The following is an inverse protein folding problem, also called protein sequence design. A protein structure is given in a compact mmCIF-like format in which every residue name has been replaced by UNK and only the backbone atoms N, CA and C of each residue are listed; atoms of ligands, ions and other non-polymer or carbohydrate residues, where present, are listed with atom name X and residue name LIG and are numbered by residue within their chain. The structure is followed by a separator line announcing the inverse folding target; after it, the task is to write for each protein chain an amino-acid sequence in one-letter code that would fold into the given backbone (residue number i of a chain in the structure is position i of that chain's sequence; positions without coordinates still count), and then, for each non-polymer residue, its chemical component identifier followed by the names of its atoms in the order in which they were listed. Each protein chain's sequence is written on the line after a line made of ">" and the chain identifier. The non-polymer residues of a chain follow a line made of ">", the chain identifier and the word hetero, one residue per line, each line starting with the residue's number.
data_IF_480468585686
#
_entry.id   IF_480468585686
#
_cell.length_a   1.000
_cell.length_b   1.000
_cell.length_c   1.000
_cell.angle_alpha   90.00
_cell.angle_beta   90.00
_cell.angle_gamma   90.00
#
_symmetry.space_group_name_H-M   'P 1'
#
loop_
_entity.id
_entity.type
_entity.pdbx_description
1 polymer ?
#
# COMPACT_ATOMS: atom_id res chain seq x y z
N UNK A 1 -65.24 -42.07 -6.56
CA UNK A 1 -64.61 -41.31 -4.89
C UNK A 1 -63.41 -41.33 -5.22
N UNK A 2 -62.28 -40.35 -5.99
CA UNK A 2 -62.38 -38.73 -5.87
C UNK A 2 -61.22 -38.73 -5.10
N UNK A 3 -59.79 -39.52 -5.83
CA UNK A 3 -58.50 -38.96 -4.81
C UNK A 3 -58.03 -37.75 -5.24
N UNK A 4 -58.19 -36.25 -4.56
CA UNK A 4 -57.79 -35.27 -4.77
C UNK A 4 -56.12 -35.17 -4.38
N UNK A 5 -55.61 -34.80 -5.16
CA UNK A 5 -53.63 -34.92 -5.45
C UNK A 5 -53.63 -33.24 -5.40
N UNK A 6 -53.54 -32.75 -3.67
CA UNK A 6 -53.05 -31.72 -3.45
C UNK A 6 -51.83 -31.24 -4.26
N UNK A 7 -51.33 -29.80 -4.43
CA UNK A 7 -49.75 -29.55 -5.41
C UNK A 7 -49.08 -29.09 -4.55
N UNK A 8 -47.80 -29.67 -4.37
CA UNK A 8 -46.97 -29.41 -3.84
C UNK A 8 -46.08 -28.29 -3.67
N UNK A 9 -46.24 -27.39 -2.58
CA UNK A 9 -45.87 -25.98 -2.46
C UNK A 9 -44.41 -26.09 -2.91
N UNK A 10 -43.57 -25.57 -4.08
CA UNK A 10 -42.09 -25.64 -4.38
C UNK A 10 -41.39 -24.23 -3.19
N UNK A 11 -40.41 -24.73 -2.53
CA UNK A 11 -40.08 -23.94 -1.64
C UNK A 11 -39.08 -23.06 -2.39
N UNK A 12 -39.92 -21.74 -2.37
CA UNK A 12 -38.98 -20.45 -2.56
C UNK A 12 -37.56 -20.24 -2.67
N UNK A 13 -36.77 -20.75 -3.25
CA UNK A 13 -34.95 -20.32 -3.09
C UNK A 13 -35.05 -18.49 -3.01
N UNK A 14 -35.16 -18.46 -1.69
CA UNK A 14 -34.25 -17.08 -1.02
C UNK A 14 -33.16 -16.86 -1.75
N UNK A 15 -32.89 -15.69 -2.62
CA UNK A 15 -31.77 -14.82 -2.60
C UNK A 15 -31.21 -14.30 -1.62
N UNK A 16 -30.02 -15.21 -1.40
CA UNK A 16 -29.35 -14.47 -0.33
C UNK A 16 -28.62 -13.74 -1.31
N UNK A 17 -28.64 -12.80 -0.70
CA UNK A 17 -27.58 -10.93 -0.87
C UNK A 17 -26.37 -11.54 -0.26
N UNK A 18 -25.66 -11.73 -0.79
CA UNK A 18 -24.04 -12.20 -0.30
C UNK A 18 -23.40 -10.86 -0.32
N UNK A 19 -24.14 -9.83 1.34
CA UNK A 19 -23.11 -9.05 1.45
C UNK A 19 -21.63 -9.06 1.28
N UNK A 20 -21.06 -9.08 0.51
CA UNK A 20 -19.33 -8.59 0.45
C UNK A 20 -19.00 -7.96 1.82
N UNK A 21 -19.19 -8.26 2.92
CA UNK A 21 -18.55 -7.75 4.19
C UNK A 21 -17.10 -7.92 3.79
N UNK A 22 -16.29 -6.82 3.85
CA UNK A 22 -14.54 -6.78 3.64
C UNK A 22 -13.94 -6.99 5.14
N UNK A 23 -14.25 -8.42 5.56
CA UNK A 23 -13.34 -8.92 6.90
C UNK A 23 -11.86 -8.75 6.71
N UNK A 24 -11.68 -7.84 7.49
CA UNK A 24 -10.81 -7.80 8.13
C UNK A 24 -10.33 -8.60 9.20
N UNK A 25 -9.60 -9.87 8.74
CA UNK A 25 -9.22 -10.67 9.87
C UNK A 25 -8.20 -9.88 10.67
N UNK A 26 -7.63 -10.06 12.05
CA UNK A 26 -7.32 -10.07 13.12
C UNK A 26 -5.78 -10.02 12.78
N UNK A 27 -5.57 -10.78 12.13
CA UNK A 27 -3.68 -10.26 11.11
C UNK A 27 -3.96 -9.42 10.46
N UNK A 28 -4.82 -8.94 9.51
CA UNK A 28 -4.93 -7.94 8.39
C UNK A 28 -4.55 -6.44 9.37
N UNK A 29 -5.48 -5.73 10.49
CA UNK A 29 -5.41 -5.35 11.34
C UNK A 29 -4.14 -4.89 12.03
N UNK A 30 -3.50 -6.39 12.68
CA UNK A 30 -2.22 -6.36 13.49
C UNK A 30 -1.24 -5.84 11.91
N UNK A 31 -1.19 -6.40 10.87
CA UNK A 31 0.17 -5.99 9.97
C UNK A 31 -0.16 -4.56 9.77
N UNK A 32 -1.76 -4.35 9.21
CA UNK A 32 -1.83 -2.59 9.23
C UNK A 32 -1.81 -1.46 10.16
N UNK A 33 -1.29 -1.77 11.04
CA UNK A 33 -0.77 -0.92 12.71
C UNK A 33 0.59 -1.30 12.66
N UNK A 34 0.97 -2.46 12.55
CA UNK A 34 2.47 -2.48 12.73
C UNK A 34 3.25 -1.48 11.65
N UNK A 35 3.15 -1.89 10.05
CA UNK A 35 3.45 -1.05 9.52
C UNK A 35 3.37 0.66 9.02
N UNK A 36 1.60 1.13 9.51
CA UNK A 36 1.74 2.06 9.96
C UNK A 36 2.78 2.77 11.15
N UNK A 37 2.99 2.08 12.05
CA UNK A 37 4.25 2.51 13.00
C UNK A 37 5.29 2.36 12.36
N UNK A 38 6.02 1.43 11.59
CA UNK A 38 7.02 1.14 11.10
C UNK A 38 6.97 2.51 10.27
N UNK A 39 6.64 3.33 9.64
CA UNK A 39 6.59 4.47 8.44
C UNK A 39 6.61 5.68 9.46
N UNK A 40 5.88 5.80 10.26
CA UNK A 40 5.75 6.79 11.48
C UNK A 40 7.45 6.40 12.12
N UNK A 41 7.86 5.43 12.54
CA UNK A 41 9.38 5.87 12.88
C UNK A 41 10.61 6.01 12.04
N UNK A 42 10.39 5.63 10.87
CA UNK A 42 11.02 5.94 9.34
C UNK A 42 10.86 7.33 9.07
N UNK A 43 9.67 8.07 9.22
CA UNK A 43 9.42 9.93 9.29
C UNK A 43 9.94 10.09 10.25
N UNK A 44 10.35 9.90 11.41
CA UNK A 44 10.78 10.52 12.62
C UNK A 44 12.16 11.06 12.93
N UNK A 45 12.96 9.99 12.44
CA UNK A 45 14.20 9.71 12.64
C UNK A 45 14.60 10.91 11.69
N UNK A 46 15.91 11.18 12.34
CA UNK A 46 17.01 12.16 11.40
C UNK A 46 16.80 12.58 10.44
N UNK A 47 16.24 13.43 9.56
CA UNK A 47 16.39 13.70 8.06
C UNK A 47 17.61 14.23 8.02
N UNK A 48 17.90 14.27 6.77
CA UNK A 48 19.29 15.10 5.85
C UNK A 48 18.70 16.04 5.56
N UNK A 49 19.08 17.47 5.87
CA UNK A 49 18.67 18.96 5.28
C UNK A 49 19.46 18.81 4.34
N UNK A 50 18.32 19.27 2.95
CA UNK A 50 18.74 19.54 1.64
C UNK A 50 19.16 20.58 1.33
N UNK A 51 19.30 22.00 2.30
CA UNK A 51 18.73 23.33 1.92
C UNK A 51 17.83 23.46 1.20
N UNK A 52 16.90 22.96 0.86
CA UNK A 52 15.70 23.25 0.25
C UNK A 52 13.98 23.13 1.13
N UNK A 53 12.81 22.94 0.59
CA UNK A 53 11.85 22.91 0.89
C UNK A 53 11.51 21.60 1.63
N UNK A 54 11.97 20.86 1.41
CA UNK A 54 11.90 19.35 1.68
C UNK A 54 13.01 18.43 2.20
N UNK A 55 13.22 17.84 3.16
CA UNK A 55 14.50 17.63 3.73
C UNK A 55 14.44 15.67 3.34
N UNK A 56 15.50 14.92 3.24
CA UNK A 56 15.72 13.23 2.71
C UNK A 56 15.23 12.74 4.27
N UNK A 57 14.47 11.88 3.88
CA UNK A 57 13.63 10.55 5.55
C UNK A 57 14.29 9.61 5.03
N UNK A 58 14.03 8.37 6.06
CA UNK A 58 13.86 7.28 5.38
C UNK A 58 12.43 6.84 5.37
N UNK A 59 11.16 7.75 5.20
CA UNK A 59 10.24 7.37 5.04
C UNK A 59 10.05 6.77 4.10
N UNK A 60 10.29 7.48 2.64
CA UNK A 60 10.15 6.61 1.13
C UNK A 60 10.10 5.21 1.45
N UNK A 61 11.56 4.93 2.13
CA UNK A 61 11.91 3.35 2.66
C UNK A 61 10.31 2.74 3.26
N UNK A 62 10.18 2.94 4.15
CA UNK A 62 9.70 2.30 5.46
C UNK A 62 7.69 2.24 4.37
N UNK A 63 7.35 3.23 3.23
CA UNK A 63 5.97 3.39 2.56
C UNK A 63 6.85 1.90 1.32
N UNK A 64 7.27 2.14 0.51
CA UNK A 64 8.18 0.89 -0.02
C UNK A 64 7.66 -0.37 0.06
N UNK A 65 8.75 -0.63 1.27
CA UNK A 65 8.82 -1.55 1.70
C UNK A 65 7.05 -2.04 2.29
N UNK A 66 6.18 -1.50 3.05
CA UNK A 66 5.20 -1.40 3.75
C UNK A 66 4.21 -2.24 2.26
N UNK A 67 4.26 -0.98 1.01
CA UNK A 67 3.20 -1.71 -0.21
C UNK A 67 3.50 -3.54 -1.14
N UNK A 68 5.81 -3.37 -0.65
CA UNK A 68 5.96 -4.57 -1.48
C UNK A 68 5.63 -6.31 -0.75
N UNK A 69 5.64 -5.38 0.78
CA UNK A 69 5.30 -6.78 2.04
C UNK A 69 4.00 -6.92 1.69
N UNK A 70 3.05 -6.33 2.28
CA UNK A 70 1.55 -6.45 2.31
C UNK A 70 0.57 -6.32 1.12
N UNK A 71 1.42 -6.03 0.22
CA UNK A 71 0.35 -6.20 -1.77
C UNK A 71 0.16 -4.88 -1.30
N UNK A 72 -1.15 -4.54 -2.53
CA UNK A 72 -1.72 -3.31 -2.53
C UNK A 72 -2.85 -2.80 -1.86
N UNK A 73 -3.97 -3.41 -1.04
CA UNK A 73 -4.91 -3.22 -0.10
C UNK A 73 -4.03 -3.31 1.18
N UNK A 74 -3.68 -3.77 1.69
CA UNK A 74 -3.24 -3.35 3.35
C UNK A 74 -2.33 -2.78 3.14
N UNK A 75 -0.97 -2.50 2.24
CA UNK A 75 -0.05 -1.59 2.02
C UNK A 75 -0.67 -0.04 1.84
N UNK A 76 -2.09 0.02 1.28
CA UNK A 76 -2.82 1.06 1.43
C UNK A 76 -3.30 1.37 2.54
N UNK A 77 -4.07 0.50 3.54
CA UNK A 77 -4.63 0.46 4.58
C UNK A 77 -3.21 1.06 5.40
N UNK A 78 -2.03 0.80 5.56
CA UNK A 78 -1.15 0.83 6.13
C UNK A 78 -0.55 2.35 6.22
N UNK A 79 -0.43 2.84 5.06
CA UNK A 79 -0.26 4.08 4.84
C UNK A 79 -1.34 5.29 5.30
N UNK A 80 -2.55 4.79 5.20
CA UNK A 80 -3.59 5.37 4.85
C UNK A 80 -3.84 5.78 6.88
N UNK A 81 -3.57 4.86 7.78
CA UNK A 81 -3.74 4.64 8.73
C UNK A 81 -2.91 5.90 9.18
N UNK A 82 -1.44 5.79 8.76
CA UNK A 82 -0.22 6.89 9.30
C UNK A 82 -0.84 7.82 9.13
N UNK A 83 -1.30 8.50 7.80
CA UNK A 83 -1.74 9.51 7.21
C UNK A 83 -2.96 10.32 8.42
N UNK A 84 -3.86 8.87 9.07
CA UNK A 84 -5.04 9.76 9.74
C UNK A 84 -4.47 9.69 11.01
N UNK A 85 -3.62 8.98 11.64
CA UNK A 85 -3.13 9.10 12.92
C UNK A 85 -2.21 10.37 13.37
N UNK A 86 -1.38 10.33 11.69
CA UNK A 86 -0.75 12.12 11.89
C UNK A 86 -1.76 13.14 11.67
N UNK A 87 -3.04 13.22 10.81
CA UNK A 87 -3.92 14.66 10.78
C UNK A 87 -4.79 14.35 11.84
N UNK A 88 -4.94 13.45 12.78
CA UNK A 88 -5.64 13.53 14.48
C UNK A 88 -4.30 14.41 15.14
N UNK A 89 -3.49 14.53 14.99
CA UNK A 89 -2.89 15.32 15.88
C UNK A 89 -1.77 14.61 16.38
N UNK A 90 -1.36 13.69 15.87
CA UNK A 90 0.17 12.93 16.80
C UNK A 90 1.20 13.34 15.41
N UNK A 91 2.10 13.53 16.26
CA UNK A 91 3.82 14.07 15.36
C UNK A 91 4.16 12.88 15.28
N UNK A 92 4.04 11.91 14.11
CA UNK A 92 4.25 11.55 13.32
C UNK A 92 4.77 11.54 12.14
N UNK A 93 4.56 12.88 11.68
CA UNK A 93 4.79 13.12 10.34
C UNK A 93 6.43 13.48 10.41
N UNK A 94 7.45 13.73 9.69
CA UNK A 94 8.92 14.52 9.34
C UNK A 94 9.14 15.65 10.10
N UNK A 95 9.82 15.66 10.97
CA UNK A 95 10.42 16.92 11.88
C UNK A 95 9.15 16.78 12.71
N UNK A 96 8.53 16.00 13.33
CA UNK A 96 7.55 15.62 14.39
C UNK A 96 6.48 16.79 14.18
N UNK A 97 5.95 16.65 12.69
CA UNK A 97 5.13 17.76 12.85
C UNK A 97 3.75 16.95 13.01
N UNK A 98 2.38 17.66 12.82
CA UNK A 98 1.32 16.82 12.78
C UNK A 98 0.42 17.88 12.42
N UNK A 99 -1.00 17.02 12.26
CA UNK A 99 -2.46 17.80 12.28
C UNK A 99 -2.51 18.07 10.66
N UNK A 100 -3.72 18.46 10.66
CA UNK A 100 -4.08 18.46 8.59
C UNK A 100 -3.26 19.57 7.92
N UNK A 101 -2.70 20.78 8.96
CA UNK A 101 -1.50 21.64 8.43
C UNK A 101 -0.24 21.26 7.11
N UNK A 102 0.05 19.96 7.66
CA UNK A 102 0.67 19.24 6.64
C UNK A 102 0.78 19.13 5.10
N UNK A 103 -0.94 19.36 4.84
CA UNK A 103 -1.08 19.63 3.41
C UNK A 103 -0.94 20.78 2.96
N UNK A 104 -0.53 22.14 3.38
CA UNK A 104 -0.38 23.34 3.43
C UNK A 104 1.32 23.09 3.21
N UNK A 105 2.08 22.16 3.17
CA UNK A 105 3.23 21.96 3.15
C UNK A 105 3.89 21.67 1.71
N UNK A 106 5.07 22.23 1.32
CA UNK A 106 5.67 21.78 0.02
C UNK A 106 5.43 19.67 0.08
N UNK A 107 5.98 19.68 1.20
CA UNK A 107 5.79 17.63 1.41
C UNK A 107 4.73 17.04 1.06
N UNK A 108 3.57 18.05 0.97
CA UNK A 108 2.34 17.28 0.86
C UNK A 108 2.09 16.23 -0.13
N UNK A 109 2.62 17.12 -1.47
CA UNK A 109 2.37 16.08 -2.74
C UNK A 109 3.03 14.64 -2.33
N UNK A 110 4.23 14.38 -1.56
CA UNK A 110 4.83 13.40 -0.89
C UNK A 110 3.80 12.58 -0.17
N UNK A 111 3.51 12.79 0.53
CA UNK A 111 2.20 12.25 1.55
C UNK A 111 1.21 11.42 0.50
N UNK A 112 0.41 11.96 -0.47
CA UNK A 112 -1.01 11.88 -1.12
C UNK A 112 0.21 10.94 -1.76
N UNK A 113 1.37 11.07 -2.48
CA UNK A 113 2.17 10.07 -3.24
C UNK A 113 2.66 8.71 -2.41
N UNK A 114 2.81 8.81 -1.48
CA UNK A 114 2.96 7.41 -0.51
C UNK A 114 2.07 6.70 -0.57
N UNK A 115 0.86 7.03 -0.47
CA UNK A 115 -0.60 6.38 -0.10
C UNK A 115 -0.93 5.30 -1.67
N UNK A 116 -0.69 6.42 -2.53
CA UNK A 116 -0.47 5.64 -3.50
C UNK A 116 0.72 4.74 -4.44
N UNK A 117 1.67 5.14 -4.29
CA UNK A 117 2.95 4.19 -4.07
C UNK A 117 2.98 2.88 -3.59
N UNK A 118 2.40 3.03 -2.21
CA UNK A 118 2.37 1.46 -1.45
C UNK A 118 1.08 0.65 -2.20
N UNK A 119 0.39 1.37 -2.58
CA UNK A 119 -0.70 0.01 -3.27
C UNK A 119 -0.15 -0.19 -4.60
N UNK A 120 0.58 0.37 -5.40
CA UNK A 120 1.25 0.45 -6.71
C UNK A 120 2.69 -0.75 -6.74
N UNK A 121 3.30 -0.41 -5.60
CA UNK A 121 4.51 -1.21 -5.27
C UNK A 121 4.16 -2.47 -4.96
N UNK A 122 2.95 -2.68 -4.07
CA UNK A 122 2.45 -4.05 -3.42
C UNK A 122 1.46 -4.38 -4.40
N UNK A 123 0.73 -3.99 -5.79
CA UNK A 123 0.23 -4.45 -6.78
C UNK A 123 0.92 -5.16 -8.00
N UNK A 124 1.81 -4.27 -8.48
CA UNK A 124 3.32 -5.28 -9.23
C UNK A 124 4.01 -6.40 -8.16
N UNK A 125 4.10 -6.32 -7.63
CA UNK A 125 5.32 -7.21 -6.69
C UNK A 125 4.03 -8.93 -6.47
N UNK A 126 3.06 -8.03 -6.15
CA UNK A 126 1.63 -8.95 -5.68
C UNK A 126 1.12 -10.15 -7.37
N UNK A 127 1.37 -9.08 -8.40
CA UNK A 127 0.96 -9.23 -10.08
C UNK A 127 2.13 -10.65 -10.55
N UNK A 128 3.21 -9.69 -10.03
CA UNK A 128 4.76 -10.91 -10.15
C UNK A 128 4.47 -11.99 -9.62
N UNK A 129 4.29 -11.87 -8.29
CA UNK A 129 4.27 -13.56 -7.39
C UNK A 129 3.18 -14.30 -7.78
N UNK A 130 2.17 -13.72 -8.71
CA UNK A 130 0.91 -14.59 -9.01
C UNK A 130 1.48 -15.33 -10.49
N UNK A 131 2.84 -15.00 -11.16
CA UNK A 131 3.23 -15.44 -12.77
C UNK A 131 4.45 -16.43 -12.33
N UNK A 132 5.20 -15.99 -11.22
CA UNK A 132 6.35 -16.91 -10.85
C UNK A 132 6.17 -17.66 -9.53
N UNK A 133 7.02 -18.45 -9.42
CA UNK A 133 6.91 -19.17 -8.19
C UNK A 133 7.76 -18.93 -6.97
N UNK A 134 9.11 -18.08 -8.00
CA UNK A 134 9.68 -17.42 -6.83
C UNK A 134 9.03 -16.14 -6.96
N UNK A 135 9.58 -14.65 -6.26
CA UNK A 135 9.66 -13.60 -5.99
C UNK A 135 11.12 -13.02 -6.38
N UNK A 136 12.13 -12.61 -7.72
CA UNK A 136 13.24 -12.48 -7.65
C UNK A 136 13.42 -10.91 -7.49
N UNK A 137 14.54 -10.69 -6.80
CA UNK A 137 15.12 -9.71 -6.40
C UNK A 137 15.09 -8.18 -7.72
N UNK A 138 14.87 -8.39 -8.45
CA UNK A 138 15.41 -7.77 -9.50
C UNK A 138 13.30 -6.91 -10.13
N UNK A 139 12.70 -7.90 -9.72
CA UNK A 139 11.07 -8.09 -9.83
C UNK A 139 10.82 -6.69 -8.91
N UNK A 140 11.00 -6.97 -7.78
CA UNK A 140 10.69 -6.37 -6.12
C UNK A 140 11.29 -4.84 -6.49
N UNK A 141 12.12 -4.93 -6.88
CA UNK A 141 13.29 -3.18 -7.22
C UNK A 141 12.70 -2.74 -8.11
N UNK A 142 12.41 -3.23 -9.28
CA UNK A 142 11.51 -2.32 -10.68
C UNK A 142 10.05 -2.25 -9.52
N UNK A 143 9.18 -2.88 -9.21
CA UNK A 143 8.51 -2.48 -8.63
C UNK A 143 8.56 -1.34 -7.88
N UNK A 144 9.46 -1.37 -7.01
CA UNK A 144 9.46 -0.17 -5.95
C UNK A 144 10.25 1.22 -7.05
N UNK A 145 11.07 0.56 -7.87
CA UNK A 145 11.33 1.95 -8.69
C UNK A 145 10.47 2.88 -9.67
N UNK A 146 9.53 2.07 -10.24
CA UNK A 146 8.13 2.53 -10.62
C UNK A 146 7.42 3.31 -9.37
N UNK A 147 6.95 2.35 -8.68
CA UNK A 147 6.66 3.54 -7.28
C UNK A 147 7.33 5.00 -7.28
N UNK A 148 8.37 4.72 -7.04
CA UNK A 148 8.99 6.13 -6.90
C UNK A 148 9.25 7.01 -7.97
N UNK A 149 9.42 6.42 -8.99
CA UNK A 149 9.34 7.37 -10.13
C UNK A 149 8.38 8.09 -10.80
N UNK A 150 7.38 6.98 -10.59
CA UNK A 150 5.89 7.35 -11.46
C UNK A 150 4.95 7.60 -10.91
N UNK A 151 5.01 7.47 -9.14
CA UNK A 151 3.76 7.73 -8.45
C UNK A 151 4.45 9.14 -7.21
N UNK A 152 5.49 8.71 -6.39
CA UNK A 152 5.92 9.37 -5.43
C UNK A 152 6.38 11.02 -5.79
N UNK A 153 7.72 11.09 -6.92
CA UNK A 153 7.96 11.85 -7.59
C UNK A 153 7.49 13.28 -8.70
N UNK A 154 6.36 12.14 -9.36
CA UNK A 154 5.40 13.57 -9.56
C UNK A 154 4.67 14.01 -8.98
N UNK A 155 4.13 13.17 -7.97
CA UNK A 155 3.54 13.75 -6.94
C UNK A 155 3.56 14.99 -6.18
N UNK A 156 5.27 14.53 -5.54
CA UNK A 156 5.80 15.35 -4.56
C UNK A 156 6.07 16.84 -5.85
N UNK A 157 6.75 16.73 -6.71
CA UNK A 157 6.75 17.60 -8.03
C UNK A 157 5.49 18.51 -7.54
N UNK A 158 4.14 18.10 -7.58
CA UNK A 158 3.18 18.69 -8.25
C UNK A 158 3.03 19.18 -6.27
N UNK A 159 3.08 18.81 -5.71
CA UNK A 159 3.52 19.74 -4.32
C UNK A 159 4.07 20.45 -4.15
N UNK A 160 5.50 20.43 -4.57
CA UNK A 160 6.52 21.96 -4.46
C UNK A 160 6.18 22.90 -5.40
N UNK A 161 5.54 22.38 -6.49
CA UNK A 161 5.07 23.70 -7.19
C UNK A 161 4.13 24.21 -7.11
N UNK A 162 2.90 23.59 -6.23
CA UNK A 162 1.67 24.01 -5.94
C UNK A 162 2.01 24.85 -4.74
N UNK A 163 2.78 24.63 -3.38
CA UNK A 163 3.15 25.04 -2.29
C UNK A 163 4.19 25.98 -2.30
N UNK A 164 5.06 26.18 -2.85
CA UNK A 164 6.60 26.46 -2.73
C UNK A 164 6.67 27.47 -3.84
N UNK A 165 5.75 27.50 -5.05
CA UNK A 165 5.86 28.32 -5.86
C UNK A 165 7.42 28.30 -6.85
N UNK A 166 7.49 26.81 -7.36
CA UNK A 166 8.79 26.72 -7.73
C UNK A 166 8.01 26.36 -8.94
N UNK A 167 9.15 26.90 -9.98
CA UNK A 167 8.35 25.92 -11.69
C UNK A 167 9.11 24.83 -11.47
N UNK A 168 8.28 23.58 -12.95
CA UNK A 168 8.07 22.63 -12.85
C UNK A 168 9.52 22.35 -13.29
N UNK A 169 10.37 22.76 -13.22
CA UNK A 169 11.52 22.86 -14.13
C UNK A 169 12.48 22.79 -12.54
N UNK A 170 12.33 23.36 -11.67
CA UNK A 170 13.05 23.62 -10.64
C UNK A 170 12.53 22.48 -9.73
N UNK A 171 11.09 22.16 -9.63
CA UNK A 171 11.13 21.29 -8.63
C UNK A 171 11.30 19.83 -9.27
N UNK A 172 11.96 19.62 -10.40
CA UNK A 172 12.14 18.39 -10.81
C UNK A 172 13.35 18.24 -10.79
N UNK A 173 14.55 19.39 -10.87
CA UNK A 173 15.46 19.41 -10.56
C UNK A 173 16.68 19.16 -9.47
N UNK A 174 15.29 19.90 -8.26
CA UNK A 174 15.31 19.43 -6.63
C UNK A 174 15.15 17.97 -6.44
N UNK A 175 14.14 17.49 -7.33
CA UNK A 175 14.15 15.80 -7.16
C UNK A 175 15.03 14.85 -7.40
N UNK A 176 15.77 15.43 -8.49
CA UNK A 176 17.19 15.22 -8.61
C UNK A 176 18.00 14.59 -7.19
N UNK A 177 18.01 15.33 -6.42
CA UNK A 177 18.57 15.71 -4.72
C UNK A 177 18.38 13.79 -3.97
N UNK A 178 17.29 13.79 -4.50
CA UNK A 178 16.38 12.45 -3.67
C UNK A 178 17.02 11.31 -4.68
N UNK A 179 17.39 10.87 -5.63
CA UNK A 179 17.36 9.89 -6.48
C UNK A 179 18.60 8.62 -5.70
N UNK A 180 20.13 9.38 -5.60
CA UNK A 180 20.59 8.45 -4.77
C UNK A 180 20.33 7.44 -3.75
N UNK A 181 19.57 8.66 -2.95
CA UNK A 181 19.07 7.72 -1.79
C UNK A 181 17.83 7.05 -2.07
N UNK A 182 16.90 7.23 -2.74
CA UNK A 182 15.55 6.43 -3.17
C UNK A 182 16.37 5.23 -4.20
N UNK A 183 17.69 5.33 -4.88
CA UNK A 183 17.68 4.47 -5.42
C UNK A 183 18.19 3.15 -4.36
N UNK A 184 19.26 3.41 -3.12
CA UNK A 184 19.58 3.01 -2.13
C UNK A 184 18.36 2.48 -0.89
N UNK A 185 17.30 3.21 -0.96
CA UNK A 185 16.02 2.93 0.08
C UNK A 185 15.62 1.28 -0.84
N UNK A 186 15.58 1.79 -2.37
CA UNK A 186 14.51 0.89 -3.23
C UNK A 186 15.60 -0.47 -3.21
N UNK A 187 16.66 -0.25 -3.64
CA UNK A 187 17.65 -1.71 -3.44
C UNK A 187 17.84 -2.37 -2.22
N UNK A 188 17.48 -1.81 -0.63
CA UNK A 188 17.50 -2.52 0.78
C UNK A 188 15.95 -2.84 0.84
N UNK A 189 15.17 -2.30 0.47
CA UNK A 189 13.69 -2.51 0.15
C UNK A 189 13.12 -4.13 -0.29
N UNK A 190 14.10 -4.50 -1.87
CA UNK A 190 13.73 -5.24 -2.76
C UNK A 190 14.70 -6.26 -1.95
N UNK A 191 15.67 -6.63 -1.45
CA UNK A 191 16.69 -7.18 -0.37
C UNK A 191 15.43 -7.58 0.52
N UNK A 192 15.12 -6.94 1.59
CA UNK A 192 14.53 -7.26 2.47
C UNK A 192 13.31 -7.85 2.53
N UNK A 193 12.23 -7.48 1.02
CA UNK A 193 11.22 -7.81 1.00
C UNK A 193 11.02 -9.68 0.09
N UNK A 194 12.14 -9.68 -0.39
CA UNK A 194 12.41 -10.81 -1.30
C UNK A 194 12.62 -12.30 -0.10
N UNK A 195 13.58 -11.25 1.17
CA UNK A 195 14.23 -12.54 2.15
C UNK A 195 12.85 -12.91 2.73
N UNK A 196 11.74 -11.68 3.36
CA UNK A 196 10.51 -12.13 3.99
C UNK A 196 9.38 -12.79 3.26
N UNK A 197 9.72 -12.76 1.94
CA UNK A 197 8.60 -13.24 1.06
C UNK A 197 8.88 -14.85 1.31
N UNK A 198 10.48 -15.29 1.06
CA UNK A 198 11.06 -16.54 1.16
C UNK A 198 10.95 -17.44 2.37
N UNK A 199 10.97 -16.29 3.57
CA UNK A 199 10.86 -17.17 4.82
C UNK A 199 9.28 -16.86 5.07
N UNK A 200 8.26 -15.79 4.87
CA UNK A 200 6.70 -16.01 5.59
C UNK A 200 6.07 -15.78 3.94
N UNK A 201 5.76 -16.61 2.85
CA UNK A 201 5.13 -16.57 1.60
C UNK A 201 3.46 -16.16 1.68
N UNK A 202 3.03 -16.32 3.20
CA UNK A 202 1.35 -16.06 3.09
C UNK A 202 1.15 -14.76 3.97
N UNK A 203 2.60 -13.56 3.75
CA UNK A 203 2.64 -12.68 3.68
C UNK A 203 1.29 -11.28 2.91
N UNK A 204 1.55 -11.57 1.35
CA UNK A 204 1.15 -11.71 0.47
C UNK A 204 -0.34 -11.85 0.46
N UNK A 205 -1.76 -11.43 0.58
CA UNK A 205 -2.98 -11.62 0.58
C UNK A 205 -2.68 -12.95 -1.19
N UNK A 206 -3.47 -13.37 -0.79
CA UNK A 206 -3.60 -14.92 -1.92
C UNK A 206 -5.19 -14.86 -1.37
N UNK A 207 -5.78 -14.52 -3.34
CA UNK A 207 -6.99 -14.64 -3.70
C UNK A 207 -7.64 -15.40 -2.91
N UNK A 208 -8.68 -15.63 -1.70
CA UNK A 208 -9.19 -16.73 -1.45
C UNK A 208 -10.02 -17.61 -2.55
N UNK A 209 -9.15 -18.67 -3.42
CA UNK A 209 -10.12 -19.15 -4.08
C UNK A 209 -11.27 -20.02 -3.77
N UNK A 210 -12.30 -19.04 -4.47
CA UNK A 210 -14.08 -19.67 -4.07
C UNK A 210 -13.61 -21.26 -4.31
N UNK A 211 -13.81 -21.85 -3.01
CA UNK A 211 -14.15 -23.02 -3.39
C UNK A 211 -16.07 -23.13 -3.96
N UNK A 212 -15.83 -23.13 -5.20
CA UNK A 212 -17.19 -23.30 -6.07
C UNK A 212 -17.25 -24.71 -5.49
N UNK A 213 -18.20 -25.05 -4.22
CA UNK A 213 -18.57 -26.38 -3.69
C UNK A 213 -19.41 -26.94 -5.51
N UNK A 214 -18.42 -27.76 -5.61
CA UNK A 214 -18.98 -28.65 -6.64
C UNK A 214 -19.89 -29.66 -6.39
N UNK A 215 -20.88 -29.27 -6.47
CA UNK A 215 -22.33 -30.42 -6.44
C UNK A 215 -22.26 -31.02 -7.28
N UNK A 216 -21.42 -32.05 -7.69
CA UNK A 216 -21.44 -33.60 -8.28
C UNK A 216 -22.53 -34.28 -7.19
N UNK A 217 -23.06 -35.39 -7.40
CA UNK A 217 -23.05 -36.70 -7.32
C UNK A 217 -24.36 -36.33 -5.82
N UNK A 218 -25.77 -35.79 -6.63
CA UNK A 218 -26.77 -36.35 -6.27
C UNK A 218 -27.50 -36.43 -7.19
N UNK A 219 -27.62 -37.50 -8.28
CA UNK A 219 -28.19 -38.26 -8.93
C UNK A 219 -27.90 -39.32 -9.41
N UNK A 220 -27.98 -39.95 -8.59
CA UNK A 220 -27.73 -41.76 -9.26
C UNK A 220 -28.94 -42.04 -8.93
#
# INVERSE_FOLDING_TARGET
>A
MGRSRSPGRRPSKGTRVSTHSLRLESRDLALVTTFAALIAVCAVLPAVQTGGAVPITLQTFGVLLTGALLGPWRGFLAVGLYLLVGIAGLPVFTQGRSGPSVFLTPSAGYLVGFLLAAAVAGFLVQYVRRRRSALGFALVLGACLVATFLVIHPLGIAGMVWRAEMTWTAATAYNATFIPGDLVKAFVTAVVATSVHAAFPDLLPTPRRRTVARRETIDA
#
